data_IF_266410614638
#
_entry.id   IF_266410614638
#
_cell.length_a   1.000
_cell.length_b   1.000
_cell.length_c   1.000
_cell.angle_alpha   90.00
_cell.angle_beta   90.00
_cell.angle_gamma   90.00
#
_symmetry.space_group_name_H-M   'P 1'
#
loop_
_entity.id
_entity.type
_entity.pdbx_description
1 polymer ?
#
# COMPACT_ATOMS: atom_id res chain seq x y z
N UNK A 1 8.42 13.26 2.29
CA UNK A 1 7.73 13.17 1.83
C UNK A 1 6.06 14.14 1.20
N UNK A 2 5.34 14.27 -0.01
CA UNK A 2 4.89 14.76 -0.06
C UNK A 2 3.34 14.12 0.49
N UNK A 3 2.54 14.63 1.20
CA UNK A 3 1.30 14.65 1.85
C UNK A 3 0.30 14.45 1.07
N UNK A 4 0.16 15.31 -0.30
CA UNK A 4 -1.38 15.34 -0.76
C UNK A 4 -0.62 14.60 -1.96
N UNK A 5 0.39 14.11 -2.39
CA UNK A 5 1.00 13.22 -3.67
C UNK A 5 0.51 11.81 -2.73
N UNK A 6 0.68 11.40 -1.78
CA UNK A 6 0.47 9.94 -0.85
C UNK A 6 -1.15 10.06 -1.06
N UNK A 7 -1.86 10.56 -0.56
CA UNK A 7 -3.25 10.63 -0.35
C UNK A 7 -3.72 10.56 -2.06
N UNK A 8 -3.58 10.80 -2.91
CA UNK A 8 -3.75 10.81 -4.33
C UNK A 8 -3.23 9.79 -4.58
N UNK A 9 -1.81 8.80 -4.51
CA UNK A 9 -1.42 7.78 -4.77
C UNK A 9 -2.44 6.71 -3.86
N UNK A 10 -2.77 6.82 -3.03
CA UNK A 10 -3.74 5.76 -2.10
C UNK A 10 -5.34 6.08 -3.05
N UNK A 11 -5.76 7.24 -3.18
CA UNK A 11 -6.91 7.02 -4.01
C UNK A 11 -7.08 6.57 -4.94
N UNK A 12 -6.33 6.69 -5.89
CA UNK A 12 -5.68 5.78 -6.74
C UNK A 12 -5.39 4.40 -6.94
N UNK A 13 -5.16 3.83 -5.70
CA UNK A 13 -5.19 2.43 -5.25
C UNK A 13 -6.18 1.67 -5.03
N UNK A 14 -7.12 2.70 -4.59
CA UNK A 14 -8.86 2.49 -3.66
C UNK A 14 -9.70 2.07 -4.93
N UNK A 15 -9.60 2.91 -6.21
CA UNK A 15 -10.13 3.04 -7.25
C UNK A 15 -9.82 1.78 -8.65
N UNK A 16 -8.63 1.42 -8.16
CA UNK A 16 -8.05 0.45 -9.02
C UNK A 16 -8.70 -0.38 -8.49
N UNK A 17 -8.22 -0.90 -7.86
CA UNK A 17 -8.80 -2.37 -6.77
C UNK A 17 -10.26 -2.25 -6.71
N UNK A 18 -11.50 -1.30 -6.73
CA UNK A 18 -12.63 -1.69 -6.67
C UNK A 18 -12.57 -1.75 -8.31
N UNK A 19 -12.56 -1.66 -8.88
CA UNK A 19 -12.25 -1.31 -10.52
C UNK A 19 -12.20 -3.30 -10.93
N UNK A 20 -10.92 -3.39 -10.14
CA UNK A 20 -10.72 -4.38 -10.72
C UNK A 20 -11.66 -5.98 -9.81
N UNK A 21 -12.09 -5.67 -8.74
CA UNK A 21 -12.96 -6.52 -8.41
C UNK A 21 -14.49 -6.59 -9.29
N UNK A 22 -15.15 -5.54 -9.31
CA UNK A 22 -16.22 -5.11 -10.50
C UNK A 22 -16.09 -5.83 -11.78
N UNK A 23 -14.52 -5.65 -12.35
CA UNK A 23 -14.42 -6.89 -13.37
C UNK A 23 -14.50 -7.97 -13.21
N UNK A 24 -14.29 -7.98 -12.00
CA UNK A 24 -14.35 -9.79 -11.72
C UNK A 24 -15.60 -10.53 -11.28
N UNK A 25 -16.47 -9.67 -11.21
CA UNK A 25 -17.92 -9.75 -11.05
C UNK A 25 -18.16 -9.68 -9.62
N UNK A 26 -17.48 -9.03 -9.00
CA UNK A 26 -17.15 -9.46 -7.59
C UNK A 26 -17.79 -7.69 -6.68
N UNK A 27 -19.08 -7.07 -7.53
CA UNK A 27 -19.62 -5.80 -6.87
C UNK A 27 -19.59 -6.11 -4.81
N UNK A 28 -19.37 -6.88 -4.72
CA UNK A 28 -19.79 -7.56 -3.39
C UNK A 28 -18.67 -6.71 -2.72
N UNK A 29 -17.51 -7.64 -2.87
CA UNK A 29 -16.17 -7.25 -2.28
C UNK A 29 -15.56 -5.62 -2.97
N UNK A 30 -16.07 -5.23 -3.93
CA UNK A 30 -15.90 -3.87 -4.53
C UNK A 30 -15.89 -3.16 -3.20
N UNK A 31 -17.73 -3.41 -2.58
CA UNK A 31 -17.95 -2.44 -1.72
C UNK A 31 -17.30 -2.30 -0.49
N UNK A 32 -16.76 -3.64 -0.41
CA UNK A 32 -15.74 -3.49 1.01
C UNK A 32 -14.62 -3.10 0.90
N UNK A 33 -14.14 -2.69 -0.21
CA UNK A 33 -13.00 -1.75 -0.09
C UNK A 33 -12.99 -0.76 0.65
N UNK A 34 -12.17 -0.75 1.30
CA UNK A 34 -11.88 0.68 2.44
C UNK A 34 -10.32 1.27 2.68
N UNK A 35 -10.43 2.73 2.38
CA UNK A 35 -9.11 3.09 2.52
C UNK A 35 -8.88 3.97 3.77
N UNK A 36 -8.66 2.94 4.66
CA UNK A 36 -7.75 2.69 6.14
C UNK A 36 -7.26 3.86 6.56
N UNK A 37 -6.85 4.54 5.86
CA UNK A 37 -5.56 5.50 6.25
C UNK A 37 -6.90 6.84 6.21
N UNK A 38 -7.56 6.89 5.58
CA UNK A 38 -8.83 8.38 6.02
C UNK A 38 -9.97 7.79 6.89
N UNK A 39 -10.18 6.17 6.70
CA UNK A 39 -11.37 6.19 7.41
C UNK A 39 -11.16 5.75 8.89
N UNK A 40 -10.03 5.33 9.56
CA UNK A 40 -9.83 4.64 10.64
C UNK A 40 -8.43 5.98 11.38
N UNK A 41 -7.22 5.93 10.38
CA UNK A 41 -6.21 6.51 10.45
C UNK A 41 -4.94 5.80 10.04
N UNK A 42 -3.58 6.04 10.37
CA UNK A 42 -2.42 5.90 9.63
C UNK A 42 -1.96 5.00 10.98
N UNK A 43 -2.31 4.38 11.85
CA UNK A 43 -1.88 3.56 12.87
C UNK A 43 -1.29 2.65 12.54
N UNK A 44 -1.96 1.66 11.46
CA UNK A 44 -2.53 0.63 11.66
C UNK A 44 -1.26 -0.37 10.38
N UNK A 45 -0.83 0.38 9.97
CA UNK A 45 0.49 -0.05 9.27
C UNK A 45 0.31 -0.38 7.81
N UNK A 46 -1.14 -0.08 7.50
CA UNK A 46 -1.33 -0.19 5.78
C UNK A 46 -2.45 1.01 5.72
N UNK A 47 -2.08 0.85 4.15
CA UNK A 47 -3.32 2.21 3.84
C UNK A 47 -4.81 2.13 3.21
N UNK A 48 -4.95 0.48 2.70
CA UNK A 48 -6.34 0.05 1.71
C UNK A 48 -5.99 -1.47 2.42
N UNK A 49 -7.39 -1.79 2.67
CA UNK A 49 -8.19 -3.24 2.56
C UNK A 49 -8.81 -3.29 1.88
N UNK A 50 -8.65 -4.34 0.76
CA UNK A 50 -9.16 -5.19 -0.14
C UNK A 50 -9.09 -6.28 -0.02
N UNK A 51 -9.44 -7.35 -1.37
CA UNK A 51 -9.49 -8.64 -1.32
C UNK A 51 -9.29 -8.96 -2.31
N UNK A 52 -8.65 -11.07 -1.94
CA UNK A 52 -8.61 -11.32 -3.55
C UNK A 52 -10.05 -11.51 -4.13
N UNK A 53 -9.95 -11.62 -5.34
CA UNK A 53 -11.49 -12.16 -5.92
C UNK A 53 -12.05 -13.48 -5.86
N UNK A 54 -11.10 -14.87 -5.86
CA UNK A 54 -11.55 -16.04 -5.94
C UNK A 54 -11.50 -16.20 -4.44
N UNK A 55 -10.81 -16.31 -3.69
CA UNK A 55 -10.80 -17.24 -1.96
C UNK A 55 -11.22 -15.85 -1.23
N UNK A 56 -11.39 -14.80 -1.38
CA UNK A 56 -12.43 -13.56 -0.67
C UNK A 56 -11.00 -13.44 0.62
N UNK A 57 -10.02 -13.74 1.01
CA UNK A 57 -9.04 -13.01 1.64
C UNK A 57 -8.59 -12.09 1.61
N UNK A 58 -8.33 -11.28 2.51
CA UNK A 58 -8.51 -9.66 3.16
C UNK A 58 -6.52 -9.33 1.85
N UNK A 59 -6.72 -8.52 1.64
CA UNK A 59 -5.21 -8.07 1.21
C UNK A 59 -4.71 -6.29 1.51
N UNK A 60 -4.26 -6.48 2.32
CA UNK A 60 -3.81 -4.98 3.20
C UNK A 60 -2.46 -4.75 2.43
N UNK A 61 -2.89 -3.56 1.94
CA UNK A 61 -1.75 -2.88 0.69
C UNK A 61 -1.71 -1.78 1.58
N UNK A 62 0.05 -1.65 1.38
CA UNK A 62 0.49 -0.27 2.02
C UNK A 62 1.09 0.81 0.45
N UNK A 63 0.91 1.73 0.06
CA UNK A 63 0.96 2.30 -0.81
C UNK A 63 1.77 3.37 -0.75
N UNK A 64 3.08 3.83 -1.70
CA UNK A 64 4.03 4.58 -1.83
C UNK A 64 4.13 4.92 -2.74
N UNK A 65 4.08 6.84 -3.05
CA UNK A 65 3.83 7.23 -4.76
C UNK A 65 4.40 7.68 -4.92
N UNK A 66 5.45 7.92 -5.90
CA UNK A 66 6.50 9.23 -6.70
C UNK A 66 5.81 9.65 -7.63
N UNK A 67 6.40 11.13 -8.45
CA UNK A 67 6.33 11.47 -9.37
C UNK A 67 7.30 11.01 -10.08
N UNK A 68 8.58 10.36 -9.65
CA UNK A 68 9.58 9.98 -10.23
C UNK A 68 9.15 8.34 -10.72
N UNK A 69 10.61 7.67 -11.18
CA UNK A 69 10.75 6.77 -12.12
C UNK A 69 9.98 5.31 -11.24
N UNK A 70 10.53 4.29 -11.67
CA UNK A 70 10.00 3.21 -10.82
C UNK A 70 11.07 2.54 -9.59
N UNK A 71 12.50 2.88 -9.59
CA UNK A 71 13.15 2.90 -8.51
C UNK A 71 14.02 4.00 -7.72
N UNK A 72 12.80 4.99 -7.77
CA UNK A 72 13.10 5.85 -6.54
C UNK A 72 12.77 5.71 -5.33
N UNK A 73 13.61 5.62 -4.00
CA UNK A 73 13.96 5.12 -3.55
C UNK A 73 12.15 5.90 -2.54
N UNK A 74 11.58 4.90 -1.53
CA UNK A 74 10.71 5.48 -0.58
C UNK A 74 11.02 4.67 1.10
N UNK A 75 10.20 5.69 1.96
CA UNK A 75 10.77 5.55 2.97
C UNK A 75 9.57 4.44 3.77
N UNK A 76 9.60 3.69 4.74
CA UNK A 76 8.97 2.83 5.38
C UNK A 76 9.11 2.78 7.26
N UNK A 77 7.83 3.04 7.88
CA UNK A 77 8.14 2.67 9.28
C UNK A 77 7.83 1.85 9.64
N UNK A 78 8.10 1.62 11.02
CA UNK A 78 8.98 0.30 11.77
C UNK A 78 7.28 -0.48 11.87
N UNK A 79 6.06 0.51 12.05
CA UNK A 79 4.62 -0.20 11.52
C UNK A 79 4.09 -0.86 10.67
N UNK A 80 4.91 -0.23 9.43
CA UNK A 80 4.67 -0.96 8.39
C UNK A 80 5.91 -2.49 8.08
N UNK A 81 6.33 -1.75 8.44
CA UNK A 81 7.56 -3.25 8.74
C UNK A 81 7.22 -4.73 9.56
N UNK A 82 6.45 -4.11 10.85
CA UNK A 82 5.90 -4.84 11.68
C UNK A 82 5.21 -5.81 10.98
N UNK A 83 4.15 -4.95 10.28
CA UNK A 83 2.82 -5.49 9.43
C UNK A 83 3.15 -6.32 8.46
N UNK A 84 4.17 -5.82 7.46
CA UNK A 84 4.78 -6.49 6.95
C UNK A 84 4.69 -8.19 6.78
N UNK A 85 5.32 -8.43 8.29
CA UNK A 85 6.07 -9.57 8.72
C UNK A 85 4.88 -10.14 9.28
N UNK A 86 3.95 -9.94 10.39
CA UNK A 86 2.96 -9.91 11.21
C UNK A 86 2.00 -10.99 9.78
N UNK A 87 1.79 -10.26 9.36
CA UNK A 87 0.67 -10.40 8.20
C UNK A 87 0.99 -10.69 6.48
N UNK A 88 2.29 -11.39 6.61
CA UNK A 88 2.92 -11.39 5.05
C UNK A 88 2.68 -12.00 3.73
N UNK A 89 1.24 -12.94 4.78
CA UNK A 89 0.35 -13.64 3.44
C UNK A 89 -0.57 -12.84 2.50
N UNK A 90 -0.64 -11.52 3.52
CA UNK A 90 -1.70 -10.71 3.55
C UNK A 90 -0.85 -9.61 2.87
N UNK A 91 -0.30 -9.02 3.24
CA UNK A 91 0.66 -7.82 2.75
C UNK A 91 1.40 -7.12 1.54
N UNK A 92 0.48 -6.31 0.96
CA UNK A 92 0.87 -5.82 -0.46
C UNK A 92 1.41 -4.72 -0.35
N UNK A 93 2.62 -4.18 -0.99
CA UNK A 93 2.80 -2.91 -1.48
C UNK A 93 2.79 -2.74 -2.60
N UNK A 94 2.00 -1.74 -2.80
CA UNK A 94 1.64 -0.72 -4.09
C UNK A 94 2.52 0.07 -4.13
N UNK A 95 3.58 0.16 -4.92
CA UNK A 95 4.77 1.05 -5.32
C UNK A 95 4.49 1.89 -6.77
N UNK A 96 3.14 2.96 -6.76
CA UNK A 96 3.11 3.70 -7.35
C UNK A 96 4.08 4.86 -7.94
N UNK A 97 4.53 4.55 -9.51
CA UNK A 97 5.51 5.44 -9.93
C UNK A 97 4.79 6.98 -11.42
N UNK A 98 5.96 7.21 -11.71
CA UNK A 98 4.87 8.21 -12.78
C UNK A 98 4.11 8.94 -12.91
N UNK A 99 3.32 9.14 -10.92
CA UNK A 99 2.51 9.65 -10.94
C UNK A 99 2.26 11.06 -10.89
N UNK A 100 0.90 11.67 -12.10
CA UNK A 100 1.34 13.21 -12.98
C UNK A 100 1.12 13.10 -14.11
N UNK A 101 2.11 11.69 -14.65
CA UNK A 101 2.22 11.94 -16.40
C UNK A 101 1.21 10.57 -16.77
N UNK A 102 1.62 9.21 -16.30
CA UNK A 102 0.99 8.29 -16.69
C UNK A 102 1.13 7.18 -15.47
N UNK A 103 0.77 7.70 -14.22
CA UNK A 103 0.41 6.37 -12.80
C UNK A 103 0.31 5.01 -13.19
N UNK A 104 1.76 4.30 -13.46
CA UNK A 104 2.23 2.60 -13.18
C UNK A 104 2.35 2.42 -11.55
N UNK A 105 2.03 1.17 -11.30
CA UNK A 105 2.18 0.60 -10.12
C UNK A 105 2.97 -1.12 -10.08
N UNK A 106 3.90 -1.38 -9.47
CA UNK A 106 4.08 -3.03 -9.55
C UNK A 106 3.87 -3.18 -7.91
N UNK A 107 3.63 -4.43 -7.54
CA UNK A 107 3.09 -4.61 -6.39
C UNK A 107 4.67 -5.53 -6.18
N UNK A 108 4.83 -5.42 -4.48
CA UNK A 108 5.59 -6.63 -4.23
C UNK A 108 4.70 -7.72 -2.81
N UNK A 109 4.47 -8.32 -2.59
CA UNK A 109 3.77 -9.43 -1.67
C UNK A 109 4.69 -9.88 -0.54
N UNK A 110 4.19 -9.91 1.03
CA UNK A 110 4.85 -10.71 1.23
C UNK A 110 5.76 -9.77 2.35
N UNK A 111 6.91 -10.03 3.48
CA UNK A 111 7.66 -8.79 4.02
C UNK A 111 8.69 -8.24 3.99
N UNK A 112 8.86 -6.38 4.12
CA UNK A 112 9.76 -5.63 3.41
C UNK A 112 10.69 -6.32 3.19
N UNK A 113 10.94 -6.85 4.63
CA UNK A 113 12.56 -7.45 4.86
C UNK A 113 13.00 -8.34 3.88
N UNK A 114 11.84 -8.77 3.31
CA UNK A 114 12.38 -10.15 1.98
C UNK A 114 12.68 -9.43 0.83
N UNK A 115 11.64 -8.57 0.49
CA UNK A 115 11.41 -7.86 -0.58
C UNK A 115 12.59 -6.27 -0.98
N UNK A 116 12.89 -6.16 0.15
CA UNK A 116 13.13 -4.94 -0.12
C UNK A 116 14.53 -4.72 0.95
N UNK A 117 16.07 -3.84 0.35
CA UNK A 117 16.89 -3.24 1.32
C UNK A 117 16.25 -2.03 2.27
N UNK A 118 16.40 -2.63 3.18
CA UNK A 118 16.34 -1.50 4.04
C UNK A 118 17.44 -1.08 4.73
N UNK A 119 17.60 0.30 5.27
CA UNK A 119 18.64 0.84 5.77
C UNK A 119 17.66 1.54 6.71
N UNK A 120 18.29 1.69 8.32
CA UNK A 120 17.74 2.63 9.16
C UNK A 120 18.27 4.32 8.53
N UNK A 121 17.13 4.86 8.78
CA UNK A 121 17.36 6.62 8.68
C UNK A 121 17.13 7.56 9.31
N UNK A 122 16.73 6.77 10.76
CA UNK A 122 15.77 7.50 11.58
C UNK A 122 16.19 6.95 12.92
N UNK A 123 16.91 7.70 14.25
CA UNK A 123 17.03 6.38 15.07
C UNK A 123 16.86 7.62 16.53
N UNK A 124 15.82 7.20 17.56
CA UNK A 124 15.54 7.81 18.47
C UNK A 124 16.07 7.62 19.73
N UNK A 125 16.58 8.71 20.09
CA UNK A 125 17.73 8.72 21.46
C UNK A 125 17.37 8.97 22.68
N UNK A 126 17.68 8.51 23.44
CA UNK A 126 17.28 8.79 24.61
C UNK A 126 18.78 8.99 25.84
N UNK A 127 19.06 9.89 26.94
CA UNK A 127 19.73 10.11 27.91
C UNK A 127 19.38 8.71 28.79
#
# INVERSE_FOLDING_TARGET
MNRHLGKLGEEFVVRLERHRLLLAGRDDLARKVLWVAVEIGDGLGFDVLSFDDQDESEKLIEVKTTGLGKFFPFYVTINEVRCSEDMAEQFHLFRVFDFGRTPRAYILTGSLKENCHLEPTLFRATI
#
